data_IF_769833189253
#
_entry.id   IF_769833189253
#
_cell.length_a   1.000
_cell.length_b   1.000
_cell.length_c   1.000
_cell.angle_alpha   90.00
_cell.angle_beta   90.00
_cell.angle_gamma   90.00
#
_symmetry.space_group_name_H-M   'P 1'
#
loop_
_entity.id
_entity.type
_entity.pdbx_description
1 polymer ?
#
# COMPACT_ATOMS: atom_id res chain seq x y z
N UNK A 1 6.82 8.43 15.92
CA UNK A 1 6.45 9.50 14.74
C UNK A 1 5.44 8.25 13.76
N UNK A 2 4.21 9.07 13.43
CA UNK A 2 3.24 9.16 12.94
C UNK A 2 3.44 9.91 11.37
N UNK A 3 3.71 9.79 10.84
CA UNK A 3 4.20 10.80 9.38
C UNK A 3 3.29 10.27 8.34
N UNK A 4 2.77 10.96 7.72
CA UNK A 4 2.13 11.00 6.39
C UNK A 4 3.06 11.00 5.27
N UNK A 5 3.34 10.09 4.61
CA UNK A 5 4.03 9.90 3.72
C UNK A 5 3.84 10.15 1.96
N UNK A 6 2.47 9.42 2.09
CA UNK A 6 1.98 9.84 0.65
C UNK A 6 0.59 9.99 0.66
N UNK A 7 -0.68 10.82 -0.46
CA UNK A 7 -1.94 10.29 -0.12
C UNK A 7 -2.47 10.74 -1.25
N UNK A 8 -3.69 10.39 -1.36
CA UNK A 8 -4.03 10.65 -3.06
C UNK A 8 -5.74 10.72 -2.87
N UNK A 9 -6.34 11.54 -3.37
CA UNK A 9 -7.62 11.28 -3.38
C UNK A 9 -8.59 11.28 -4.53
N UNK A 10 -9.69 10.44 -4.55
CA UNK A 10 -10.72 9.86 -5.69
C UNK A 10 -12.29 9.80 -4.93
N UNK A 11 -13.05 10.27 -5.95
CA UNK A 11 -14.51 10.19 -5.77
C UNK A 11 -15.08 8.82 -5.87
N UNK A 12 -14.09 7.94 -5.94
CA UNK A 12 -14.78 6.90 -5.70
C UNK A 12 -13.91 6.08 -5.84
N UNK A 13 -13.94 4.57 -4.72
CA UNK A 13 -12.40 3.51 -4.73
C UNK A 13 -12.22 3.33 -6.23
N UNK A 14 -10.88 3.54 -6.65
CA UNK A 14 -10.37 3.68 -7.95
C UNK A 14 -9.12 2.78 -7.87
N UNK A 15 -8.19 1.86 -8.07
CA UNK A 15 -7.32 0.87 -8.20
C UNK A 15 -6.32 2.15 -8.58
N UNK A 16 -6.41 3.23 -9.45
CA UNK A 16 -5.53 3.89 -10.12
C UNK A 16 -5.12 4.95 -8.91
N UNK A 17 -5.65 5.21 -7.82
CA UNK A 17 -5.51 6.17 -7.19
C UNK A 17 -4.67 5.39 -5.96
N UNK A 18 -5.13 4.30 -5.31
CA UNK A 18 -3.65 3.45 -4.81
C UNK A 18 -2.22 3.64 -5.38
N UNK A 19 -2.66 2.93 -6.95
CA UNK A 19 -1.11 2.63 -7.52
C UNK A 19 -0.37 4.04 -7.42
N UNK A 20 -1.18 5.60 -7.92
CA UNK A 20 -0.96 6.35 -7.99
C UNK A 20 0.03 6.89 -6.58
N UNK A 21 -0.49 6.86 -5.23
CA UNK A 21 0.02 7.05 -4.11
C UNK A 21 1.36 6.39 -3.45
N UNK A 22 1.00 5.01 -4.29
CA UNK A 22 2.40 4.40 -3.92
C UNK A 22 3.51 4.79 -4.73
N UNK A 23 3.47 5.23 -6.24
CA UNK A 23 4.35 5.93 -7.11
C UNK A 23 4.70 7.38 -6.57
N UNK A 24 3.86 7.65 -5.58
CA UNK A 24 4.50 9.20 -5.15
C UNK A 24 5.31 8.79 -3.40
N UNK A 25 4.46 7.76 -2.61
CA UNK A 25 5.30 7.14 -2.03
C UNK A 25 6.65 6.92 -2.17
N UNK A 26 6.97 5.81 -2.91
CA UNK A 26 8.40 5.29 -3.15
C UNK A 26 9.56 6.16 -3.57
N UNK A 27 8.90 7.39 -4.26
CA UNK A 27 9.50 8.70 -4.60
C UNK A 27 10.43 9.40 -3.72
N UNK A 28 9.13 9.41 -2.72
CA UNK A 28 9.49 10.04 -1.52
C UNK A 28 10.52 9.28 -0.77
N UNK A 29 10.57 7.98 -0.92
CA UNK A 29 11.36 7.40 0.01
C UNK A 29 12.28 6.10 -0.55
N UNK A 30 13.35 7.05 -1.18
CA UNK A 30 14.61 5.81 -2.12
C UNK A 30 14.94 4.95 -1.14
N UNK A 31 14.99 4.81 -0.05
CA UNK A 31 15.32 3.92 0.93
C UNK A 31 14.25 2.87 1.69
N UNK A 32 13.19 2.20 0.37
CA UNK A 32 12.31 1.55 1.24
C UNK A 32 12.18 0.18 0.98
N UNK A 33 13.56 -0.01 0.24
CA UNK A 33 13.67 -1.37 -0.36
C UNK A 33 13.51 -2.42 0.72
N UNK A 34 12.93 -3.53 1.08
CA UNK A 34 12.80 -4.27 1.81
C UNK A 34 11.74 -3.73 3.26
N UNK A 35 11.48 -2.93 3.02
CA UNK A 35 9.95 -2.56 3.85
C UNK A 35 8.82 -3.28 3.94
N UNK A 36 8.36 -3.61 4.57
CA UNK A 36 7.44 -4.21 4.97
C UNK A 36 6.05 -3.57 4.94
N UNK A 37 5.22 -3.45 4.09
CA UNK A 37 4.04 -2.73 4.03
C UNK A 37 2.67 -3.14 4.20
N UNK A 38 2.06 -3.18 5.37
CA UNK A 38 0.90 -3.57 6.12
C UNK A 38 -0.17 -3.27 5.56
N UNK A 39 -1.18 -3.71 5.00
CA UNK A 39 -2.47 -3.54 4.46
C UNK A 39 -3.56 -4.46 4.50
N UNK A 40 -4.67 -4.04 4.90
CA UNK A 40 -5.74 -5.04 5.33
C UNK A 40 -6.28 -6.17 4.03
N UNK A 41 -7.27 -6.65 4.17
CA UNK A 41 -7.75 -7.69 2.86
C UNK A 41 -8.95 -6.87 1.69
N UNK A 42 -8.79 -5.64 1.89
CA UNK A 42 -9.82 -4.70 0.67
C UNK A 42 -9.19 -5.12 -0.78
N UNK A 43 -10.57 -5.05 -1.86
CA UNK A 43 -10.16 -6.34 -3.21
C UNK A 43 -9.27 -5.09 -3.88
N UNK A 44 -8.95 -3.70 -3.25
CA UNK A 44 -7.89 -3.24 -4.22
C UNK A 44 -6.39 -3.31 -3.68
N UNK A 45 -5.89 -4.24 -2.45
CA UNK A 45 -4.68 -4.98 -2.17
C UNK A 45 -4.24 -6.08 -2.57
N UNK A 46 -5.62 -7.09 -3.26
CA UNK A 46 -5.20 -7.84 -3.52
C UNK A 46 -5.32 -8.03 -4.98
N UNK A 47 -5.33 -6.70 -6.01
CA UNK A 47 -4.95 -7.16 -7.46
C UNK A 47 -3.65 -7.05 -7.23
N UNK A 48 -3.62 -8.11 -8.59
CA UNK A 48 -2.08 -8.23 -9.14
C UNK A 48 -1.29 -7.15 -9.68
N UNK A 49 -1.85 -6.05 -10.51
CA UNK A 49 -0.92 -4.69 -10.61
C UNK A 49 -0.61 -4.01 -8.94
N UNK A 50 -1.38 -3.98 -7.77
CA UNK A 50 -0.61 -3.86 -6.35
C UNK A 50 0.42 -4.24 -6.24
N UNK A 51 0.38 -5.67 -6.54
CA UNK A 51 1.83 -6.36 -5.55
C UNK A 51 2.64 -6.47 -6.64
N UNK A 52 2.19 -6.12 -7.83
CA UNK A 52 3.73 -6.35 -8.76
C UNK A 52 3.91 -4.80 -8.62
N UNK A 53 3.27 -4.03 -8.07
CA UNK A 53 4.30 -2.46 -7.84
C UNK A 53 4.63 -2.26 -6.23
N UNK A 54 4.41 -3.26 -6.15
CA UNK A 54 5.24 -3.80 -4.76
C UNK A 54 6.30 -4.28 -4.55
N UNK A 55 6.16 -4.96 -5.56
CA UNK A 55 7.58 -6.36 -6.01
C UNK A 55 8.62 -5.58 -6.97
N UNK A 56 8.14 -5.00 -7.82
CA UNK A 56 8.74 -3.76 -8.43
C UNK A 56 9.88 -2.98 -7.46
N UNK A 57 9.11 -2.74 -6.30
CA UNK A 57 9.90 -1.57 -5.36
C UNK A 57 10.06 -2.65 -4.42
N UNK A 58 10.60 -3.69 -4.30
CA UNK A 58 11.32 -4.76 -3.39
C UNK A 58 10.42 -4.72 -1.67
N UNK A 59 9.07 -3.87 -2.29
CA UNK A 59 8.82 -3.86 -0.92
C UNK A 59 7.74 -4.99 -0.58
N UNK A 60 7.44 -5.64 0.98
CA UNK A 60 7.14 -7.05 1.21
C UNK A 60 5.75 -6.38 1.50
N UNK A 61 4.26 -7.25 1.31
CA UNK A 61 3.24 -7.24 1.58
C UNK A 61 2.95 -7.78 2.57
N UNK A 62 2.26 -7.46 3.65
CA UNK A 62 1.94 -7.90 4.62
C UNK A 62 0.42 -7.72 5.00
N UNK A 63 -0.51 -8.75 4.95
CA UNK A 63 -2.00 -8.15 4.87
C UNK A 63 -2.42 -8.76 6.66
N UNK A 64 -3.42 -8.34 6.63
CA UNK A 64 -4.40 -8.42 8.09
C UNK A 64 -5.15 -9.68 7.62
N UNK A 65 -5.70 -10.52 8.87
CA UNK A 65 -6.28 -11.82 8.36
C UNK A 65 -7.72 -10.86 8.41
N UNK A 66 -8.70 -11.69 7.41
CA UNK A 66 -10.39 -11.47 7.38
C UNK A 66 -10.76 -11.63 8.50
N UNK A 67 -11.34 -10.30 8.84
CA UNK A 67 -12.10 -10.24 10.46
C UNK A 67 -11.59 -10.37 11.53
N UNK A 68 -10.24 -10.05 11.42
CA UNK A 68 -9.65 -8.81 12.74
C UNK A 68 -9.10 -7.97 12.86
N UNK A 69 -9.97 -7.15 12.93
CA UNK A 69 -9.90 -5.27 13.12
C UNK A 69 -8.83 -4.79 13.93
N UNK A 70 -7.85 -5.57 14.80
CA UNK A 70 -7.25 -5.62 15.78
C UNK A 70 -5.29 -4.93 15.04
N UNK A 71 -5.59 -5.82 13.78
CA UNK A 71 -4.35 -5.67 13.10
C UNK A 71 -3.43 -4.60 12.68
N UNK A 72 -5.01 -3.38 12.58
CA UNK A 72 -4.56 -1.83 12.02
C UNK A 72 -4.75 -0.92 12.97
N UNK A 73 -4.06 -1.28 14.08
CA UNK A 73 -3.73 -0.17 15.20
C UNK A 73 -2.34 0.21 15.11
#
# INVERSE_FOLDING_TARGET
NVEIVSYEISERPVLTQVLSMLDKAFKNRPHSKGCILHSDQGWQYQHSSYQETLINHAIIQSMSRKGNCLDNS
#
